data_IF_494472779094
#
_entry.id   IF_494472779094
#
_cell.length_a   1.000
_cell.length_b   1.000
_cell.length_c   1.000
_cell.angle_alpha   90.00
_cell.angle_beta   90.00
_cell.angle_gamma   90.00
#
_symmetry.space_group_name_H-M   'P 1'
#
loop_
_entity.id
_entity.type
_entity.pdbx_description
1 polymer ?
#
# COMPACT_ATOMS: atom_id res chain seq x y z
N UNK A 1 16.04 -22.36 75.69
CA UNK A 1 16.78 -22.17 74.53
C UNK A 1 15.42 -21.77 73.05
N UNK A 2 15.61 -21.01 72.03
CA UNK A 2 15.18 -21.52 70.70
C UNK A 2 14.47 -22.32 69.99
N UNK A 3 13.57 -22.50 69.16
CA UNK A 3 12.97 -21.30 68.25
C UNK A 3 12.20 -21.70 66.83
N UNK A 4 10.70 -20.93 66.72
CA UNK A 4 9.99 -22.01 65.74
C UNK A 4 9.71 -22.80 65.40
N UNK A 5 8.76 -23.07 64.64
CA UNK A 5 7.72 -23.26 63.71
C UNK A 5 6.17 -23.43 63.94
N UNK A 6 4.91 -23.18 63.62
CA UNK A 6 4.20 -22.24 62.84
C UNK A 6 2.91 -22.33 63.15
N UNK A 7 1.95 -21.64 62.55
CA UNK A 7 1.04 -21.54 62.43
C UNK A 7 -0.36 -21.86 60.94
N UNK A 8 -0.66 -22.46 60.62
CA UNK A 8 -1.94 -22.46 59.30
C UNK A 8 -3.37 -22.52 60.07
N UNK A 9 -4.10 -21.50 60.15
CA UNK A 9 -5.52 -20.95 59.58
C UNK A 9 -6.32 -20.84 58.74
N UNK A 10 -7.32 -20.89 58.27
CA UNK A 10 -7.93 -21.07 56.92
C UNK A 10 -9.46 -19.73 56.97
N UNK A 11 -9.40 -18.83 56.72
CA UNK A 11 -10.92 -17.87 56.69
C UNK A 11 -10.88 -17.42 55.09
N UNK A 12 -12.06 -17.48 55.05
CA UNK A 12 -12.61 -16.89 53.82
C UNK A 12 -12.96 -14.96 54.14
N UNK A 13 -12.88 -13.94 53.53
CA UNK A 13 -12.98 -12.98 53.27
C UNK A 13 -13.61 -12.42 51.96
N UNK A 14 -15.03 -11.52 52.48
CA UNK A 14 -15.55 -11.19 51.03
C UNK A 14 -15.09 -9.62 50.50
N UNK A 15 -15.01 -9.40 49.28
CA UNK A 15 -14.57 -7.95 48.43
C UNK A 15 -15.77 -7.57 48.39
N UNK A 16 -16.06 -6.35 49.51
CA UNK A 16 -17.08 -5.41 49.28
C UNK A 16 -16.48 -4.61 48.30
N UNK A 17 -17.31 -4.68 47.12
CA UNK A 17 -16.89 -3.15 46.01
C UNK A 17 -17.25 -1.69 46.65
N UNK A 18 -16.63 -1.01 47.30
CA UNK A 18 -16.31 0.44 47.38
C UNK A 18 -16.60 1.24 46.24
N UNK A 19 -18.02 1.61 45.91
CA UNK A 19 -18.31 2.76 44.95
C UNK A 19 -17.89 3.95 45.97
N UNK A 20 -16.54 4.46 45.21
CA UNK A 20 -15.72 6.06 45.40
C UNK A 20 -16.72 6.88 44.60
N UNK A 21 -17.61 7.92 45.28
CA UNK A 21 -17.78 9.15 44.59
C UNK A 21 -17.45 10.05 44.02
N UNK A 22 -17.01 10.64 42.64
CA UNK A 22 -16.42 11.29 41.75
C UNK A 22 -16.63 12.54 42.32
N UNK A 23 -15.71 13.29 43.28
CA UNK A 23 -16.30 14.36 43.46
C UNK A 23 -15.69 15.41 42.49
N UNK A 24 -16.41 16.17 42.32
CA UNK A 24 -15.58 17.40 41.52
C UNK A 24 -14.83 17.91 42.20
N UNK A 25 -13.70 18.29 41.77
CA UNK A 25 -12.60 19.19 42.19
C UNK A 25 -12.74 20.71 41.90
N UNK A 26 -13.99 21.46 42.68
CA UNK A 26 -13.83 22.57 43.23
C UNK A 26 -12.18 23.04 43.43
N UNK A 27 -11.66 24.11 42.81
CA UNK A 27 -10.23 24.36 42.91
C UNK A 27 -10.61 25.44 44.55
N UNK A 28 -10.38 25.39 45.50
CA UNK A 28 -11.11 26.05 46.72
C UNK A 28 -9.91 26.98 46.78
N UNK A 29 -10.18 28.18 46.58
CA UNK A 29 -9.36 29.73 46.13
C UNK A 29 -8.51 29.91 47.55
N UNK A 30 -7.65 30.42 48.01
CA UNK A 30 -7.39 31.21 49.34
C UNK A 30 -7.13 32.20 48.96
N UNK A 31 -7.06 33.21 50.11
CA UNK A 31 -7.05 34.82 50.64
C UNK A 31 -6.09 35.25 49.76
N UNK A 32 -5.62 36.25 48.82
CA UNK A 32 -4.31 36.50 48.38
C UNK A 32 -4.02 35.99 47.12
N UNK A 33 -4.53 34.95 46.76
CA UNK A 33 -4.14 33.93 45.66
C UNK A 33 -4.07 35.03 44.38
N UNK A 34 -3.28 34.94 43.74
CA UNK A 34 -3.13 35.45 41.89
C UNK A 34 -2.67 34.16 41.46
N UNK A 35 -3.10 33.88 40.12
CA UNK A 35 -3.31 32.36 39.71
C UNK A 35 -4.11 32.90 38.16
N UNK A 36 -3.39 31.99 37.16
CA UNK A 36 -3.79 31.99 35.72
C UNK A 36 -5.11 30.76 35.91
N UNK A 37 -6.47 31.27 34.85
CA UNK A 37 -6.97 30.11 34.73
C UNK A 37 -7.47 30.05 33.32
N UNK A 38 -6.80 28.71 32.51
CA UNK A 38 -7.65 28.53 31.10
C UNK A 38 -8.83 28.15 30.83
N UNK A 39 -9.27 28.39 30.25
CA UNK A 39 -10.81 28.36 29.53
C UNK A 39 -10.83 27.80 28.34
N UNK A 40 -11.86 27.01 27.54
CA UNK A 40 -12.32 27.23 25.83
C UNK A 40 -13.40 28.08 26.06
N UNK A 41 -13.50 28.90 24.81
CA UNK A 41 -14.98 29.68 24.30
C UNK A 41 -15.53 28.62 24.66
N UNK A 42 -16.76 28.64 25.31
CA UNK A 42 -18.02 28.09 25.40
C UNK A 42 -17.64 26.83 27.04
N UNK A 43 -16.41 26.82 27.52
CA UNK A 43 -16.57 26.03 28.91
C UNK A 43 -16.82 26.95 29.71
N UNK A 44 -17.26 26.78 31.04
CA UNK A 44 -17.43 27.27 32.22
C UNK A 44 -16.50 26.48 33.14
N UNK A 45 -16.14 27.09 34.24
CA UNK A 45 -15.82 26.47 35.26
C UNK A 45 -16.39 26.76 37.12
N UNK A 46 -16.57 26.86 37.63
CA UNK A 46 -16.87 26.57 39.48
C UNK A 46 -15.41 27.42 40.20
N UNK A 47 -15.20 28.61 40.49
CA UNK A 47 -14.43 28.50 41.52
C UNK A 47 -15.07 28.74 42.62
N UNK A 48 -14.68 28.07 43.85
CA UNK A 48 -15.09 27.94 45.10
C UNK A 48 -14.39 29.27 46.06
N UNK A 49 -14.78 29.91 46.64
CA UNK A 49 -13.92 30.88 47.58
C UNK A 49 -13.95 30.59 48.94
N UNK A 50 -12.96 30.81 49.92
CA UNK A 50 -13.38 30.04 51.53
C UNK A 50 -13.68 30.79 52.23
N UNK A 51 -13.78 32.26 52.01
CA UNK A 51 -14.19 33.76 52.38
C UNK A 51 -15.39 33.98 51.11
N UNK A 52 -17.13 34.40 52.30
CA UNK A 52 -17.92 35.41 51.16
C UNK A 52 -17.52 36.29 50.23
N UNK A 53 -17.90 36.49 49.04
CA UNK A 53 -17.43 37.16 48.18
C UNK A 53 -18.85 37.96 47.79
N UNK A 54 -18.96 39.36 47.95
CA UNK A 54 -19.92 40.15 47.29
C UNK A 54 -19.78 40.79 46.59
N UNK A 55 -18.88 41.17 45.81
CA UNK A 55 -18.61 41.88 44.58
C UNK A 55 -17.60 40.99 43.46
N UNK A 56 -17.60 40.88 42.30
CA UNK A 56 -16.65 40.06 41.46
C UNK A 56 -16.44 40.68 40.11
N UNK A 57 -15.66 41.56 39.54
CA UNK A 57 -15.12 42.23 38.26
C UNK A 57 -14.43 41.14 37.37
N UNK A 58 -14.81 41.53 36.17
CA UNK A 58 -14.35 40.71 35.06
C UNK A 58 -14.01 42.19 33.82
N UNK A 59 -12.48 42.29 33.67
CA UNK A 59 -12.06 43.45 33.66
C UNK A 59 -12.56 43.87 31.45
N UNK A 60 -12.91 42.83 31.14
CA UNK A 60 -13.78 42.63 29.49
C UNK A 60 -14.51 41.30 29.41
N UNK A 61 -15.99 41.58 29.69
CA UNK A 61 -17.12 40.67 29.66
C UNK A 61 -17.61 40.29 28.45
N UNK A 62 -16.27 41.00 27.35
CA UNK A 62 -16.71 40.39 25.78
C UNK A 62 -15.98 38.69 25.93
N UNK A 63 -14.82 38.97 26.49
CA UNK A 63 -13.53 37.88 26.44
C UNK A 63 -14.26 36.67 27.72
N UNK A 64 -14.84 37.03 28.63
CA UNK A 64 -15.23 35.94 29.58
C UNK A 64 -16.30 36.42 30.27
N UNK A 65 -17.16 35.68 30.92
CA UNK A 65 -18.36 36.32 31.94
C UNK A 65 -18.91 35.30 32.86
N UNK A 66 -19.72 35.82 33.84
CA UNK A 66 -19.63 35.22 35.28
C UNK A 66 -20.96 34.84 35.23
N UNK A 67 -21.49 33.98 36.74
CA UNK A 67 -22.85 34.05 37.24
C UNK A 67 -22.44 33.81 38.14
N UNK A 68 -23.10 34.43 39.36
CA UNK A 68 -22.85 34.16 40.75
C UNK A 68 -23.99 33.07 41.44
N UNK A 69 -23.63 32.09 41.50
CA UNK A 69 -24.24 30.71 42.16
C UNK A 69 -24.80 30.67 43.64
N UNK A 70 -23.56 31.16 44.54
CA UNK A 70 -23.96 31.39 45.92
C UNK A 70 -22.71 32.08 46.26
N UNK A 71 -22.79 32.56 47.65
CA UNK A 71 -21.81 33.73 48.34
C UNK A 71 -20.30 33.01 48.62
N UNK A 72 -20.17 31.96 48.10
CA UNK A 72 -19.09 31.54 48.08
C UNK A 72 -18.41 30.82 46.39
N UNK A 73 -19.73 30.01 45.69
CA UNK A 73 -19.68 29.76 44.39
C UNK A 73 -19.78 30.60 43.29
N UNK A 74 -18.89 30.91 42.59
CA UNK A 74 -19.20 31.67 40.63
C UNK A 74 -18.88 30.61 40.28
N UNK A 75 -19.69 30.69 39.14
CA UNK A 75 -19.42 30.08 38.02
C UNK A 75 -18.67 31.21 37.04
N UNK A 76 -17.87 30.74 36.20
CA UNK A 76 -16.93 31.37 35.14
C UNK A 76 -16.93 31.20 34.23
N UNK A 77 -17.40 31.50 32.77
CA UNK A 77 -17.09 30.66 31.02
C UNK A 77 -16.57 31.76 30.20
N UNK A 78 -16.26 31.37 29.33
CA UNK A 78 -15.23 31.90 28.30
C UNK A 78 -16.29 32.04 27.02
N UNK A 79 -16.24 33.43 26.65
CA UNK A 79 -17.20 33.91 25.26
C UNK A 79 -16.08 34.19 23.86
N UNK A 80 -15.60 34.83 24.46
CA UNK A 80 -14.51 35.20 22.88
C UNK A 80 -13.10 35.10 23.38
N UNK A 81 -12.32 34.46 22.26
CA UNK A 81 -10.58 34.07 22.52
C UNK A 81 -10.05 35.44 23.21
N UNK A 82 -9.07 35.22 24.22
CA UNK A 82 -8.69 36.77 24.61
C UNK A 82 -8.02 36.38 26.42
N UNK A 83 -7.16 37.20 26.80
CA UNK A 83 -7.10 37.57 27.99
C UNK A 83 -7.68 38.78 28.75
N UNK A 84 -8.21 38.39 29.86
CA UNK A 84 -8.70 39.28 31.09
C UNK A 84 -8.61 39.18 32.48
N UNK A 85 -8.59 39.57 33.49
CA UNK A 85 -8.47 39.35 34.39
C UNK A 85 -10.03 39.19 35.15
N UNK A 86 -10.46 38.38 36.22
CA UNK A 86 -11.38 38.25 37.55
C UNK A 86 -10.76 38.65 38.75
N UNK A 87 -11.56 40.02 39.41
CA UNK A 87 -10.81 40.16 40.99
C UNK A 87 -12.13 39.77 41.76
N UNK A 88 -12.42 39.39 43.20
CA UNK A 88 -12.76 39.00 43.86
C UNK A 88 -12.66 39.67 44.95
N UNK A 89 -14.01 40.44 45.84
CA UNK A 89 -13.85 41.48 46.56
C UNK A 89 -14.54 41.12 47.98
N UNK A 90 -14.17 40.96 49.26
CA UNK A 90 -14.80 41.17 50.28
C UNK A 90 -15.98 41.72 50.70
N UNK A 91 -17.10 41.88 51.44
CA UNK A 91 -18.14 42.28 52.01
C UNK A 91 -17.21 43.64 52.82
N UNK A 92 -15.77 43.39 53.49
CA UNK A 92 -15.23 44.58 53.54
C UNK A 92 -14.57 45.81 53.05
N UNK A 93 -14.62 44.79 51.71
CA UNK A 93 -13.87 45.72 49.97
C UNK A 93 -12.30 45.23 49.94
N UNK A 94 -12.04 44.55 50.90
CA UNK A 94 -10.32 43.28 50.56
C UNK A 94 -9.99 42.79 49.50
N UNK A 95 -9.64 42.62 48.63
CA UNK A 95 -9.32 41.51 47.54
C UNK A 95 -8.94 39.86 47.94
N UNK A 96 -9.87 39.30 47.83
CA UNK A 96 -9.70 37.83 47.78
C UNK A 96 -9.09 37.19 46.93
N UNK A 97 -9.24 37.33 45.65
CA UNK A 97 -8.23 36.65 44.96
C UNK A 97 -8.04 37.84 43.98
N UNK A 98 -7.50 37.74 42.85
CA UNK A 98 -6.88 38.34 41.53
C UNK A 98 -6.58 37.36 40.71
N UNK A 99 -7.26 36.64 39.66
CA UNK A 99 -7.02 35.71 38.14
C UNK A 99 -6.44 36.27 37.39
N UNK A 100 -6.09 36.00 36.64
CA UNK A 100 -5.36 35.56 34.79
C UNK A 100 -6.67 35.09 34.16
N UNK A 101 -7.61 35.67 33.77
CA UNK A 101 -8.24 34.57 32.70
C UNK A 101 -7.63 34.57 31.45
N UNK A 102 -7.60 33.19 31.13
CA UNK A 102 -7.02 32.93 29.56
C UNK A 102 -8.28 31.99 28.45
N UNK A 103 -8.92 32.81 28.10
CA UNK A 103 -9.67 32.27 27.06
C UNK A 103 -9.59 31.86 25.79
N UNK A 104 -9.09 30.52 25.33
CA UNK A 104 -8.57 30.41 24.10
C UNK A 104 -9.54 29.61 22.86
N UNK A 105 -9.63 29.46 21.88
CA UNK A 105 -10.36 28.95 20.68
C UNK A 105 -10.63 27.61 21.29
N UNK A 106 -11.12 26.73 21.12
CA UNK A 106 -10.91 25.44 22.25
C UNK A 106 -10.62 24.10 21.18
N UNK A 107 -9.39 23.94 21.14
CA UNK A 107 -8.15 22.47 20.06
C UNK A 107 -9.31 21.23 20.27
N UNK A 108 -10.73 21.27 21.24
CA UNK A 108 -11.54 20.47 21.54
C UNK A 108 -12.05 20.08 20.15
N UNK A 109 -12.43 21.69 19.33
CA UNK A 109 -12.75 21.58 17.51
C UNK A 109 -12.06 20.42 16.99
N UNK A 110 -10.92 20.53 16.83
CA UNK A 110 -10.08 19.98 15.98
C UNK A 110 -9.80 18.42 16.42
N UNK A 111 -9.53 18.44 17.59
CA UNK A 111 -8.91 17.23 18.36
C UNK A 111 -10.11 15.71 18.66
N UNK A 112 -11.66 16.50 19.01
CA UNK A 112 -12.74 15.23 18.95
C UNK A 112 -12.87 14.78 17.54
N UNK A 113 -12.90 15.66 16.22
CA UNK A 113 -13.03 14.67 14.81
C UNK A 113 -11.99 13.97 14.61
N UNK A 114 -10.61 14.41 14.85
CA UNK A 114 -9.55 14.17 14.91
C UNK A 114 -9.51 12.00 15.52
N UNK A 115 -9.97 12.53 16.90
CA UNK A 115 -10.05 11.17 17.42
C UNK A 115 -11.18 10.24 17.02
N UNK A 116 -12.35 10.86 16.15
CA UNK A 116 -13.36 9.94 15.78
C UNK A 116 -12.81 9.44 14.63
N UNK A 117 -12.15 10.39 13.58
CA UNK A 117 -12.09 9.77 12.64
C UNK A 117 -10.21 8.38 12.71
N UNK A 118 -9.60 9.13 13.71
CA UNK A 118 -8.29 8.11 13.50
C UNK A 118 -8.34 8.13 15.29
N UNK A 119 -9.00 6.53 15.93
CA UNK A 119 -9.26 6.78 17.55
C UNK A 119 -7.44 6.16 17.83
N UNK A 120 -6.49 5.35 17.13
CA UNK A 120 -5.02 5.27 16.99
C UNK A 120 -3.97 6.62 16.91
N UNK A 121 -4.50 7.73 16.88
CA UNK A 121 -3.83 8.51 16.52
C UNK A 121 -2.62 9.38 17.53
N UNK A 122 -1.83 10.31 17.30
CA UNK A 122 -0.62 10.10 18.20
C UNK A 122 -0.35 11.58 18.59
N UNK A 123 -1.31 12.48 17.80
CA UNK A 123 -1.28 14.10 17.14
C UNK A 123 -2.18 14.36 18.50
N UNK A 124 -1.23 14.96 18.96
CA UNK A 124 -0.87 16.24 20.09
C UNK A 124 -1.67 17.85 19.23
N UNK A 125 -2.89 18.51 19.38
CA UNK A 125 -3.11 19.84 19.22
C UNK A 125 -3.20 20.82 20.33
N UNK A 126 -2.56 21.84 20.24
CA UNK A 126 -2.19 22.58 21.64
C UNK A 126 -2.23 24.45 20.81
N UNK A 127 -3.26 25.02 21.54
CA UNK A 127 -3.56 26.77 21.61
C UNK A 127 -2.05 26.88 21.39
N UNK A 128 -1.19 28.01 21.23
CA UNK A 128 -0.22 28.47 21.43
C UNK A 128 -0.45 30.51 20.91
N UNK A 129 -1.21 30.91 22.24
CA UNK A 129 -1.59 32.19 21.61
C UNK A 129 -3.08 32.21 20.77
N UNK A 130 -2.76 33.01 20.02
CA UNK A 130 -3.92 32.89 18.31
C UNK A 130 -3.37 31.91 17.07
N UNK A 131 -2.85 30.58 17.43
CA UNK A 131 -2.74 29.73 16.73
C UNK A 131 -2.49 28.06 17.27
N UNK A 132 -2.74 27.53 16.40
CA UNK A 132 -3.21 25.99 16.85
C UNK A 132 -1.84 25.21 16.09
N UNK A 133 -1.26 24.78 16.82
CA UNK A 133 -0.04 23.86 16.54
C UNK A 133 -0.13 22.22 16.48
N UNK A 134 -0.04 21.49 15.65
CA UNK A 134 -0.29 19.83 15.84
C UNK A 134 1.06 19.54 15.99
N UNK A 135 0.88 18.65 16.93
CA UNK A 135 2.82 17.88 16.57
C UNK A 135 2.46 16.45 17.24
N UNK A 136 3.71 15.43 17.29
CA UNK A 136 3.70 14.18 17.16
C UNK A 136 3.54 13.35 16.31
N UNK A 137 3.09 11.65 16.28
CA UNK A 137 3.16 11.09 14.72
C UNK A 137 1.86 10.91 14.70
N UNK A 138 1.68 11.03 13.33
CA UNK A 138 0.53 10.43 12.32
C UNK A 138 1.02 9.38 11.66
N UNK A 139 0.49 8.00 11.47
CA UNK A 139 0.56 6.54 11.59
C UNK A 139 0.37 6.27 9.78
N UNK A 140 -0.61 7.28 9.63
CA UNK A 140 -1.11 6.83 7.65
C UNK A 140 -1.30 8.10 7.10
N UNK A 141 -0.83 8.07 5.80
CA UNK A 141 -0.73 9.70 4.63
C UNK A 141 -2.29 9.91 4.75
N UNK A 142 -3.70 9.21 5.07
CA UNK A 142 -5.36 9.34 5.65
C UNK A 142 -5.15 10.42 6.82
N UNK A 143 -4.52 9.46 8.13
CA UNK A 143 -4.64 10.51 8.97
C UNK A 143 -3.96 11.88 9.12
N UNK A 144 -2.79 11.85 8.00
CA UNK A 144 -1.64 13.29 7.62
C UNK A 144 -2.66 14.27 7.06
N UNK A 145 -3.48 13.42 6.37
CA UNK A 145 -4.80 14.54 5.13
C UNK A 145 -5.60 14.97 5.98
N UNK A 146 -6.25 14.02 6.61
CA UNK A 146 -7.60 14.53 7.73
C UNK A 146 -7.18 15.76 8.69
N UNK A 147 -6.07 15.14 8.99
CA UNK A 147 -5.39 16.07 10.61
C UNK A 147 -5.48 17.54 9.59
N UNK A 148 -5.16 18.01 8.10
CA UNK A 148 -4.12 18.94 7.39
C UNK A 148 -6.07 19.79 7.05
N UNK A 149 -6.63 18.69 6.80
CA UNK A 149 -8.02 19.37 6.44
C UNK A 149 -8.93 19.45 7.36
N UNK A 150 -9.16 19.31 8.86
CA UNK A 150 -9.28 19.87 9.98
C UNK A 150 -8.62 20.85 10.34
N UNK A 151 -6.93 21.12 10.37
CA UNK A 151 -6.32 22.34 10.64
C UNK A 151 -6.72 23.52 9.90
N UNK A 152 -7.11 23.09 8.69
CA UNK A 152 -7.40 23.98 7.51
C UNK A 152 -9.22 25.06 7.83
N UNK A 153 -9.90 24.13 8.19
CA UNK A 153 -11.63 24.02 8.63
C UNK A 153 -11.72 24.59 9.92
N UNK A 154 -11.35 23.71 10.46
CA UNK A 154 -11.69 23.92 11.95
C UNK A 154 -10.44 25.31 13.04
N UNK A 155 -9.60 25.49 11.83
CA UNK A 155 -8.44 26.73 12.12
C UNK A 155 -9.06 27.58 12.60
N UNK A 156 -9.82 28.06 11.94
CA UNK A 156 -10.52 29.42 11.30
C UNK A 156 -10.85 30.61 12.62
N UNK A 157 -10.65 29.60 13.73
CA UNK A 157 -10.95 30.77 15.21
C UNK A 157 -9.93 30.91 15.58
N UNK A 158 -8.40 30.67 14.55
CA UNK A 158 -7.44 30.92 14.85
C UNK A 158 -6.75 31.78 13.35
N UNK A 159 -5.58 32.42 14.10
CA UNK A 159 -5.60 33.61 12.86
C UNK A 159 -4.09 32.70 12.02
N UNK A 160 -3.87 31.45 12.32
CA UNK A 160 -3.00 30.56 11.59
C UNK A 160 -2.89 29.09 12.32
N UNK A 161 -3.22 27.95 11.29
CA UNK A 161 -2.79 27.12 11.79
C UNK A 161 -1.45 26.59 11.37
N UNK A 162 -0.58 25.46 12.40
CA UNK A 162 0.70 24.96 11.86
C UNK A 162 0.41 23.61 12.35
N UNK A 163 0.87 23.10 11.06
CA UNK A 163 0.94 21.59 11.17
C UNK A 163 2.56 20.79 11.26
N UNK A 164 2.90 20.43 12.66
CA UNK A 164 4.05 19.93 12.54
C UNK A 164 4.15 18.51 13.27
N UNK A 165 3.34 18.30 12.83
CA UNK A 165 3.40 16.65 12.97
C UNK A 165 4.37 15.49 11.84
N UNK A 166 5.02 14.41 12.27
CA UNK A 166 5.77 13.69 11.82
C UNK A 166 4.90 12.39 11.08
N UNK A 167 5.19 12.07 10.13
CA UNK A 167 4.72 10.91 9.36
C UNK A 167 6.17 9.79 9.50
N UNK A 168 5.87 9.02 11.09
CA UNK A 168 6.71 8.10 11.23
C UNK A 168 6.98 7.04 10.33
N UNK A 169 6.15 6.80 9.36
CA UNK A 169 6.07 5.58 8.12
C UNK A 169 7.03 5.83 7.27
N UNK A 170 8.08 4.78 6.70
CA UNK A 170 8.93 5.46 5.45
C UNK A 170 7.64 4.76 4.48
N UNK A 171 6.91 5.66 3.55
CA UNK A 171 6.43 5.50 2.36
C UNK A 171 6.96 5.01 1.28
N UNK A 172 7.57 4.26 1.28
CA UNK A 172 8.33 3.28 0.48
C UNK A 172 7.72 2.34 -0.34
N UNK A 173 7.46 1.99 -1.83
CA UNK A 173 7.07 1.61 -2.82
C UNK A 173 8.23 1.09 -3.00
N UNK A 174 8.10 -0.28 -3.42
CA UNK A 174 8.27 -1.21 -4.38
C UNK A 174 7.42 -1.39 -5.66
N UNK A 175 8.13 -1.87 -6.36
CA UNK A 175 7.62 -1.52 -7.50
C UNK A 175 8.26 -3.48 -8.76
N UNK A 176 7.12 -4.08 -8.70
CA UNK A 176 7.33 -5.36 -9.35
C UNK A 176 6.13 -4.88 -10.94
N UNK A 177 7.65 -5.47 -12.29
CA UNK A 177 7.03 -5.58 -13.48
C UNK A 177 7.32 -7.01 -14.01
N UNK A 178 6.73 -7.79 -14.38
CA UNK A 178 6.57 -8.44 -15.60
C UNK A 178 6.36 -8.13 -16.74
N UNK A 179 7.30 -8.87 -18.06
CA UNK A 179 7.39 -8.67 -19.39
C UNK A 179 7.04 -10.13 -19.58
N UNK A 180 5.53 -10.66 -20.19
CA UNK A 180 5.53 -11.63 -20.39
C UNK A 180 5.42 -12.04 -21.87
N UNK A 181 5.38 -12.89 -22.61
CA UNK A 181 5.28 -13.05 -24.30
C UNK A 181 4.47 -15.18 -24.25
N UNK A 182 3.23 -14.82 -24.77
CA UNK A 182 2.65 -15.68 -24.91
C UNK A 182 2.44 -17.15 -26.08
N UNK A 183 2.56 -18.06 -26.17
CA UNK A 183 2.32 -18.78 -27.69
C UNK A 183 1.05 -18.95 -27.78
N UNK A 184 0.13 -18.40 -28.53
CA UNK A 184 -1.50 -18.92 -28.29
C UNK A 184 -1.56 -20.09 -29.32
N UNK A 185 -0.77 -20.63 -30.02
CA UNK A 185 -0.67 -21.83 -30.62
C UNK A 185 -0.39 -23.02 -30.15
N UNK A 186 0.30 -22.94 -28.79
CA UNK A 186 0.23 -24.08 -27.81
C UNK A 186 -0.77 -24.08 -26.38
N UNK A 187 -1.41 -22.68 -26.44
CA UNK A 187 -2.29 -23.09 -25.41
C UNK A 187 -4.00 -23.54 -26.19
N UNK A 188 -4.15 -23.20 -27.47
CA UNK A 188 -4.80 -24.22 -27.69
C UNK A 188 -4.63 -25.73 -28.36
N UNK A 189 -3.83 -25.97 -28.44
CA UNK A 189 -3.10 -27.78 -28.21
C UNK A 189 -3.43 -27.79 -26.95
N UNK A 190 -3.39 -27.24 -25.95
CA UNK A 190 -3.16 -27.71 -24.60
C UNK A 190 -5.02 -27.75 -24.01
N UNK A 191 -6.07 -27.06 -24.85
CA UNK A 191 -7.38 -26.73 -24.55
C UNK A 191 -8.07 -25.46 -23.57
N UNK A 192 -6.94 -24.49 -23.15
CA UNK A 192 -7.36 -23.64 -22.18
C UNK A 192 -7.76 -22.44 -22.54
N UNK A 193 -9.51 -22.16 -22.38
CA UNK A 193 -10.30 -21.37 -22.67
C UNK A 193 -10.54 -20.39 -21.68
N UNK A 194 -9.41 -19.53 -21.88
CA UNK A 194 -9.42 -17.88 -21.11
C UNK A 194 -10.52 -17.10 -20.71
N UNK A 195 -11.76 -17.74 -22.30
CA UNK A 195 -12.85 -16.11 -21.67
C UNK A 195 -13.79 -16.81 -20.65
N UNK A 196 -13.51 -18.40 -20.05
CA UNK A 196 -14.18 -18.76 -18.79
C UNK A 196 -13.95 -17.96 -17.69
N UNK A 197 -12.69 -17.49 -17.50
CA UNK A 197 -12.21 -17.07 -16.25
C UNK A 197 -12.63 -15.34 -16.18
N UNK A 198 -13.05 -14.61 -17.00
CA UNK A 198 -13.42 -13.50 -16.49
C UNK A 198 -15.01 -13.20 -16.25
N UNK A 199 -15.80 -14.22 -16.82
CA UNK A 199 -17.47 -13.96 -16.77
C UNK A 199 -18.23 -14.36 -15.82
N UNK A 200 -17.95 -14.96 -14.14
CA UNK A 200 -18.82 -15.27 -13.00
C UNK A 200 -18.21 -15.27 -11.59
N UNK A 201 -17.67 -14.78 -11.29
CA UNK A 201 -16.62 -14.78 -10.50
C UNK A 201 -16.70 -15.75 -9.56
N UNK A 202 -16.07 -17.12 -10.14
CA UNK A 202 -15.84 -18.42 -9.27
C UNK A 202 -15.09 -18.98 -10.14
N UNK A 203 -13.39 -19.01 -9.97
CA UNK A 203 -12.96 -19.69 -10.58
C UNK A 203 -12.84 -21.12 -10.75
N UNK A 204 -12.87 -21.51 -12.11
CA UNK A 204 -12.64 -22.84 -12.08
C UNK A 204 -11.62 -23.63 -13.24
N UNK A 205 -11.04 -24.34 -13.98
CA UNK A 205 -10.00 -24.76 -14.04
C UNK A 205 -10.50 -26.45 -14.85
N UNK A 206 -9.86 -26.52 -15.88
CA UNK A 206 -10.31 -27.74 -16.46
C UNK A 206 -9.40 -28.38 -17.98
N UNK A 207 -8.56 -29.42 -17.40
CA UNK A 207 -7.74 -29.63 -18.96
C UNK A 207 -8.24 -30.40 -19.86
N UNK A 208 -8.69 -29.95 -21.11
CA UNK A 208 -9.45 -30.46 -21.86
C UNK A 208 -8.91 -30.52 -23.27
N UNK A 209 -8.20 -32.15 -23.13
CA UNK A 209 -7.05 -32.75 -23.47
C UNK A 209 -8.40 -33.39 -25.09
N UNK A 210 -8.89 -33.09 -25.88
CA UNK A 210 -9.78 -33.45 -27.20
C UNK A 210 -11.28 -33.00 -27.27
N UNK A 211 -11.34 -32.34 -28.13
CA UNK A 211 -12.96 -32.40 -28.61
C UNK A 211 -14.51 -33.36 -28.62
N UNK A 212 -13.92 -34.66 -27.71
CA UNK A 212 -14.77 -35.92 -27.99
C UNK A 212 -15.07 -36.26 -26.30
N UNK A 213 -14.74 -35.96 -25.42
CA UNK A 213 -14.88 -36.52 -24.20
C UNK A 213 -15.91 -35.66 -22.95
N UNK A 214 -16.74 -34.96 -24.19
CA UNK A 214 -17.92 -34.75 -22.98
C UNK A 214 -19.16 -35.17 -22.96
N UNK A 215 -19.22 -36.06 -23.57
CA UNK A 215 -19.87 -37.01 -23.56
C UNK A 215 -19.65 -38.58 -22.79
N UNK A 216 -18.57 -38.84 -22.79
CA UNK A 216 -18.09 -39.93 -22.11
C UNK A 216 -17.19 -39.54 -20.66
N UNK A 217 -17.47 -38.38 -20.01
CA UNK A 217 -17.28 -37.65 -19.16
C UNK A 217 -18.94 -38.59 -18.15
N UNK A 218 -19.69 -38.04 -18.71
CA UNK A 218 -21.11 -38.26 -18.82
C UNK A 218 -20.98 -39.51 -18.58
N UNK A 219 -20.43 -40.71 -18.67
CA UNK A 219 -20.64 -42.26 -18.48
C UNK A 219 -19.87 -42.68 -17.96
N UNK A 220 -19.00 -42.08 -16.99
CA UNK A 220 -17.88 -42.60 -15.98
C UNK A 220 -16.95 -43.04 -16.50
N UNK A 221 -15.90 -42.25 -17.85
CA UNK A 221 -14.80 -42.73 -18.80
C UNK A 221 -13.78 -42.48 -17.65
N UNK A 222 -13.26 -43.55 -16.98
CA UNK A 222 -11.68 -43.32 -16.03
C UNK A 222 -10.44 -43.14 -16.42
N UNK A 223 -10.54 -41.70 -17.10
CA UNK A 223 -9.46 -41.16 -17.88
C UNK A 223 -9.41 -39.81 -18.39
N UNK A 224 -9.96 -38.80 -17.48
CA UNK A 224 -10.00 -37.55 -17.49
C UNK A 224 -9.16 -37.10 -15.97
N UNK A 225 -8.23 -36.55 -16.66
CA UNK A 225 -6.83 -35.86 -15.17
C UNK A 225 -7.58 -34.40 -14.83
N UNK A 226 -9.13 -34.41 -14.50
CA UNK A 226 -9.56 -33.33 -13.61
C UNK A 226 -8.95 -32.76 -12.40
N UNK A 227 -7.71 -32.11 -12.33
CA UNK A 227 -7.72 -31.74 -11.42
C UNK A 227 -8.52 -30.16 -10.35
N UNK A 228 -9.63 -30.92 -10.40
CA UNK A 228 -10.76 -30.00 -9.69
C UNK A 228 -10.25 -29.35 -8.39
N UNK A 229 -9.95 -28.55 -8.24
CA UNK A 229 -9.66 -27.19 -7.08
C UNK A 229 -10.92 -26.32 -6.44
N UNK A 230 -11.49 -27.22 -5.94
CA UNK A 230 -12.75 -26.69 -5.33
C UNK A 230 -12.04 -25.83 -4.30
N UNK A 231 -12.62 -24.24 -4.11
CA UNK A 231 -12.43 -23.95 -3.04
C UNK A 231 -11.17 -23.04 -2.61
N UNK A 232 -10.87 -21.83 -2.32
CA UNK A 232 -10.12 -21.30 -1.58
C UNK A 232 -9.16 -19.97 -2.05
N UNK A 233 -7.82 -20.37 -2.77
CA UNK A 233 -6.92 -19.50 -3.42
C UNK A 233 -6.19 -20.07 -4.46
N UNK A 234 -6.63 -19.62 -5.61
CA UNK A 234 -5.90 -20.07 -6.89
C UNK A 234 -4.48 -19.27 -7.02
N UNK A 235 -3.15 -20.17 -6.95
CA UNK A 235 -1.88 -19.85 -6.56
C UNK A 235 -1.51 -18.63 -8.18
N UNK A 236 -1.85 -17.88 -8.51
CA UNK A 236 -1.01 -17.50 -9.99
C UNK A 236 0.23 -17.53 -10.16
N UNK A 237 1.15 -17.75 -9.23
CA UNK A 237 2.42 -17.84 -9.53
C UNK A 237 2.75 -19.58 -9.74
N UNK A 238 1.92 -20.54 -8.87
CA UNK A 238 2.03 -21.83 -9.60
C UNK A 238 1.45 -21.66 -10.89
N UNK A 239 0.38 -21.38 -11.21
CA UNK A 239 -0.41 -21.42 -12.76
C UNK A 239 1.15 -20.92 -13.81
N UNK A 240 1.51 -19.88 -13.62
CA UNK A 240 3.03 -19.23 -14.07
C UNK A 240 3.94 -19.66 -14.23
N UNK A 241 4.53 -20.46 -13.25
CA UNK A 241 5.27 -21.77 -13.05
C UNK A 241 5.34 -22.99 -13.65
N UNK A 242 4.05 -23.50 -13.89
CA UNK A 242 3.54 -24.67 -14.66
C UNK A 242 3.22 -24.29 -16.48
N UNK A 243 3.16 -23.09 -16.56
CA UNK A 243 2.84 -22.32 -17.96
C UNK A 243 4.09 -22.09 -18.57
N UNK A 244 5.19 -21.86 -17.50
CA UNK A 244 6.64 -21.60 -18.20
C UNK A 244 7.25 -23.24 -18.33
N UNK A 245 7.07 -24.04 -17.50
CA UNK A 245 7.73 -25.28 -17.52
C UNK A 245 7.16 -26.02 -19.10
N UNK A 246 5.91 -25.97 -18.90
CA UNK A 246 5.58 -26.37 -20.68
C UNK A 246 5.41 -25.30 -22.02
N UNK A 247 6.71 -24.57 -21.76
CA UNK A 247 7.06 -23.71 -22.59
C UNK A 247 5.85 -23.22 -23.44
N UNK A 248 4.91 -22.64 -22.90
CA UNK A 248 3.14 -21.99 -23.72
C UNK A 248 3.62 -20.31 -23.40
N UNK A 249 4.71 -20.12 -21.69
CA UNK A 249 5.19 -18.57 -21.61
C UNK A 249 6.42 -18.75 -21.66
N UNK A 250 7.12 -17.09 -22.19
CA UNK A 250 7.94 -17.22 -21.69
C UNK A 250 8.11 -15.70 -20.95
N UNK A 251 8.55 -15.46 -19.95
CA UNK A 251 9.14 -14.54 -19.12
C UNK A 251 10.30 -13.63 -19.43
N UNK A 252 10.11 -12.35 -20.50
CA UNK A 252 11.52 -12.11 -20.98
C UNK A 252 12.00 -11.05 -19.79
N UNK A 253 11.58 -10.10 -19.27
CA UNK A 253 12.11 -9.65 -17.65
C UNK A 253 11.47 -9.74 -16.85
N UNK A 254 11.84 -9.34 -15.41
CA UNK A 254 11.16 -9.43 -13.84
C UNK A 254 11.99 -8.02 -13.35
N UNK A 255 12.13 -6.38 -13.87
CA UNK A 255 12.61 -5.92 -12.95
C UNK A 255 11.89 -5.70 -11.29
N UNK A 256 12.74 -5.20 -10.65
CA UNK A 256 12.06 -5.15 -9.16
C UNK A 256 13.20 -3.64 -8.49
N UNK A 257 12.77 -2.83 -8.02
CA UNK A 257 13.00 -1.62 -7.69
C UNK A 257 12.39 -0.61 -6.46
N UNK A 258 12.69 -0.30 -5.72
CA UNK A 258 11.88 0.67 -4.49
C UNK A 258 12.23 2.20 -4.55
N UNK A 259 11.22 2.77 -4.63
CA UNK A 259 11.22 4.13 -4.23
C UNK A 259 10.51 4.80 -2.90
N UNK A 260 10.75 6.34 -3.02
CA UNK A 260 10.03 7.32 -2.13
C UNK A 260 8.68 7.70 -2.73
N UNK A 261 7.63 7.80 -1.82
CA UNK A 261 6.97 8.97 -2.61
C UNK A 261 7.08 10.31 -2.78
N UNK A 262 6.13 9.97 -3.97
CA UNK A 262 6.74 11.31 -4.84
C UNK A 262 7.93 11.64 -5.57
N UNK A 263 8.76 10.58 -5.64
CA UNK A 263 10.40 10.70 -6.04
C UNK A 263 10.40 9.70 -7.24
N UNK A 264 10.25 10.10 -8.56
CA UNK A 264 10.85 9.31 -9.72
C UNK A 264 12.39 8.51 -9.29
N UNK A 265 12.37 6.89 -9.77
CA UNK A 265 13.67 5.91 -9.75
C UNK A 265 13.50 5.83 -10.85
N UNK A 266 14.43 5.01 -11.29
CA UNK A 266 14.77 4.54 -12.59
C UNK A 266 16.01 3.22 -12.48
N UNK A 267 15.41 2.15 -13.16
CA UNK A 267 16.53 1.15 -13.07
C UNK A 267 17.01 0.73 -14.89
N UNK A 268 17.94 0.36 -14.66
CA UNK A 268 18.27 -0.45 -16.54
C UNK A 268 19.28 -1.57 -15.99
N UNK A 269 18.97 -2.29 -16.64
CA UNK A 269 20.06 -3.56 -16.79
C UNK A 269 19.57 -3.82 -18.31
N UNK A 270 21.09 -3.61 -18.79
CA UNK A 270 21.63 -4.27 -20.10
C UNK A 270 22.85 -3.90 -20.72
N UNK A 271 23.04 -3.51 -21.87
CA UNK A 271 23.88 -2.68 -22.29
C UNK A 271 23.98 -1.58 -23.73
N UNK A 272 25.03 -1.14 -24.06
CA UNK A 272 25.22 -0.46 -25.12
C UNK A 272 25.11 -0.92 -26.67
N UNK A 273 25.35 0.12 -27.87
CA UNK A 273 25.84 -0.55 -28.80
C UNK A 273 26.10 0.70 -29.98
N UNK A 274 26.81 0.94 -30.48
CA UNK A 274 27.48 2.04 -31.28
C UNK A 274 26.04 1.61 -33.04
N UNK A 275 25.43 3.33 -32.91
CA UNK A 275 24.97 2.65 -33.95
C UNK A 275 25.70 4.41 -35.13
N UNK A 276 26.23 3.56 -36.15
CA UNK A 276 26.78 4.45 -37.14
C UNK A 276 25.57 6.03 -37.79
N UNK A 277 25.75 7.31 -37.41
CA UNK A 277 24.91 8.24 -37.96
C UNK A 277 25.56 9.55 -38.63
N UNK A 278 25.29 9.65 -39.62
CA UNK A 278 25.89 10.35 -40.74
C UNK A 278 25.50 11.92 -40.05
N UNK A 279 26.80 12.97 -39.84
CA UNK A 279 27.20 13.66 -39.18
C UNK A 279 27.02 14.87 -40.60
N UNK A 280 27.50 14.46 -41.58
CA UNK A 280 27.61 15.46 -42.45
C UNK A 280 28.00 14.23 -44.41
N UNK A 281 27.82 14.97 -45.19
CA UNK A 281 28.23 13.87 -46.54
C UNK A 281 29.63 13.06 -46.13
N UNK A 282 30.70 13.77 -45.62
CA UNK A 282 31.80 12.81 -45.26
C UNK A 282 32.32 12.82 -44.03
N UNK A 283 31.12 12.96 -43.00
CA UNK A 283 31.66 12.24 -41.56
C UNK A 283 30.43 11.26 -40.84
N UNK A 284 30.98 10.14 -40.46
CA UNK A 284 29.91 9.54 -39.70
C UNK A 284 30.17 9.51 -38.60
N UNK A 285 29.76 10.01 -37.46
CA UNK A 285 29.51 10.18 -36.05
C UNK A 285 29.12 8.54 -34.99
N UNK A 286 28.94 8.15 -34.46
CA UNK A 286 28.83 7.15 -33.37
C UNK A 286 27.77 7.48 -32.37
N UNK A 287 26.24 7.07 -32.07
CA UNK A 287 25.22 7.09 -31.23
C UNK A 287 25.33 6.10 -30.86
N UNK A 288 25.65 6.14 -29.32
CA UNK A 288 25.04 5.15 -28.18
C UNK A 288 24.15 4.87 -28.15
N UNK A 289 23.45 3.59 -28.61
CA UNK A 289 21.41 3.95 -28.02
C UNK A 289 21.67 2.44 -27.09
N UNK A 290 20.87 1.86 -26.02
CA UNK A 290 20.73 1.56 -24.88
C UNK A 290 19.64 0.50 -24.96
N UNK A 291 19.78 -0.94 -24.51
CA UNK A 291 19.26 -1.91 -24.95
C UNK A 291 18.97 -2.86 -23.80
N UNK A 292 18.08 -3.49 -23.38
CA UNK A 292 17.87 -4.20 -22.30
C UNK A 292 16.45 -4.13 -21.41
N UNK A 293 16.94 -4.12 -20.22
CA UNK A 293 15.06 -4.29 -19.45
C UNK A 293 15.86 -2.89 -19.21
N UNK A 294 14.69 -1.91 -19.24
CA UNK A 294 14.39 -0.38 -18.31
C UNK A 294 13.27 -0.32 -17.79
N UNK A 295 12.92 0.39 -16.50
CA UNK A 295 12.25 0.98 -15.68
C UNK A 295 11.97 2.32 -14.97
N UNK A 296 11.23 3.15 -15.43
CA UNK A 296 11.12 4.41 -15.25
C UNK A 296 10.01 4.63 -14.59
N UNK A 297 9.94 4.84 -13.06
CA UNK A 297 8.51 5.09 -12.20
C UNK A 297 8.88 6.33 -11.46
N UNK A 298 7.16 6.59 -10.69
CA UNK A 298 7.47 7.63 -9.74
C UNK A 298 5.92 7.35 -8.78
N UNK A 299 5.84 6.68 -7.69
CA UNK A 299 4.66 5.97 -6.69
C UNK A 299 4.22 7.46 -6.12
N UNK A 300 3.00 7.45 -6.01
CA UNK A 300 2.22 8.19 -4.94
C UNK A 300 1.75 7.52 -4.16
N UNK A 301 1.56 7.64 -3.07
CA UNK A 301 0.74 6.77 -1.93
C UNK A 301 0.07 7.33 -1.57
N UNK A 302 -1.44 6.91 -1.38
CA UNK A 302 -2.92 7.66 -1.09
C UNK A 302 -3.62 7.22 0.05
N UNK A 303 -4.57 7.56 0.83
CA UNK A 303 -5.38 6.45 1.44
C UNK A 303 -5.37 5.54 1.02
N UNK A 304 -6.38 4.83 1.86
CA UNK A 304 -6.67 3.34 1.98
C UNK A 304 -5.85 2.63 1.07
N UNK A 305 -4.53 2.43 2.04
CA UNK A 305 -3.62 1.88 0.88
C UNK A 305 -3.33 1.37 -0.15
N UNK A 306 -4.03 2.51 -1.13
CA UNK A 306 -3.80 2.69 -2.49
C UNK A 306 -2.40 3.31 -2.96
N UNK A 307 -1.95 2.89 -3.90
CA UNK A 307 -1.07 3.63 -4.86
C UNK A 307 -0.96 4.11 -5.97
N UNK A 308 -1.38 5.31 -6.89
CA UNK A 308 -1.04 5.92 -7.74
C UNK A 308 0.55 5.50 -8.49
N UNK A 309 0.59 5.61 -9.38
CA UNK A 309 2.27 5.00 -10.42
C UNK A 309 1.78 5.52 -11.75
N UNK A 310 2.88 6.25 -11.69
CA UNK A 310 3.07 6.64 -13.13
C UNK A 310 4.80 5.67 -13.55
N UNK A 311 3.90 5.02 -14.69
CA UNK A 311 4.92 3.61 -14.67
C UNK A 311 5.36 3.99 -16.41
N UNK A 312 6.83 4.05 -16.90
CA UNK A 312 7.67 3.46 -18.08
C UNK A 312 8.18 2.44 -17.52
N UNK A 313 7.77 0.50 -18.35
CA UNK A 313 8.78 -0.37 -18.39
C UNK A 313 8.90 0.39 -19.93
N UNK A 314 9.85 -0.66 -20.34
CA UNK A 314 10.84 -0.86 -21.84
C UNK A 314 11.43 -1.86 -21.40
N UNK A 315 11.31 -3.17 -22.68
CA UNK A 315 12.45 -4.14 -22.69
C UNK A 315 12.39 -4.05 -24.64
N UNK A 316 13.89 -4.18 -24.66
CA UNK A 316 14.48 -4.24 -25.62
C UNK A 316 15.79 -5.27 -25.89
N UNK A 317 15.99 -5.71 -27.07
CA UNK A 317 16.90 -7.02 -27.55
C UNK A 317 17.25 -6.47 -29.02
N UNK A 318 18.45 -6.88 -29.34
CA UNK A 318 19.39 -7.13 -30.29
C UNK A 318 18.55 -7.77 -31.56
N UNK A 319 18.44 -7.64 -32.30
CA UNK A 319 17.37 -8.52 -33.58
C UNK A 319 19.06 -8.64 -34.81
N UNK A 320 19.56 -10.24 -34.26
CA UNK A 320 20.64 -10.58 -34.78
C UNK A 320 20.51 -11.11 -36.57
N UNK A 321 19.18 -11.42 -37.24
CA UNK A 321 18.60 -11.46 -38.38
C UNK A 321 18.22 -10.59 -38.92
N UNK A 322 18.17 -9.04 -38.94
CA UNK A 322 18.26 -8.22 -39.66
C UNK A 322 18.87 -6.93 -39.04
N UNK A 323 20.10 -6.59 -40.04
CA UNK A 323 21.21 -6.03 -39.94
C UNK A 323 20.39 -4.80 -41.11
N UNK A 324 20.39 -3.42 -41.36
CA UNK A 324 20.01 -2.93 -42.33
C UNK A 324 21.51 -2.44 -43.16
N UNK A 325 21.52 -2.31 -44.08
CA UNK A 325 22.83 -2.04 -44.96
C UNK A 325 22.61 -0.36 -45.31
N UNK A 326 23.08 0.46 -44.58
CA UNK A 326 22.88 1.87 -45.16
C UNK A 326 24.15 2.38 -45.24
N UNK A 327 24.43 2.82 -46.90
CA UNK A 327 25.97 3.22 -47.45
C UNK A 327 27.14 2.35 -47.20
N UNK A 328 27.03 1.00 -46.92
CA UNK A 328 28.02 -0.05 -46.39
C UNK A 328 28.01 -0.65 -45.01
N UNK A 329 27.63 0.22 -44.10
CA UNK A 329 27.59 0.44 -42.90
C UNK A 329 26.14 -0.83 -42.32
N UNK A 330 26.64 -1.84 -41.53
CA UNK A 330 25.68 -2.88 -41.17
C UNK A 330 25.11 -1.80 -39.54
N UNK A 331 23.61 -1.37 -39.73
CA UNK A 331 23.25 -1.15 -38.67
C UNK A 331 22.57 -2.56 -37.78
N UNK A 332 22.19 -2.90 -36.84
CA UNK A 332 21.49 -3.24 -36.19
C UNK A 332 19.95 -2.82 -35.53
N UNK A 333 19.46 -3.92 -35.48
CA UNK A 333 17.72 -3.52 -35.10
C UNK A 333 17.22 -4.39 -33.91
N UNK A 334 16.25 -3.34 -33.36
CA UNK A 334 16.09 -3.65 -32.18
C UNK A 334 14.03 -3.70 -32.02
N UNK A 335 14.30 -4.91 -31.30
CA UNK A 335 12.80 -5.67 -31.04
C UNK A 335 12.69 -5.25 -29.75
N UNK A 336 11.85 -3.50 -29.50
CA UNK A 336 11.08 -3.02 -28.47
C UNK A 336 9.93 -3.07 -28.14
N UNK A 337 9.72 -3.34 -26.78
CA UNK A 337 8.38 -3.69 -26.00
C UNK A 337 8.33 -2.73 -24.94
N UNK A 338 7.28 -1.54 -25.29
CA UNK A 338 6.94 -0.49 -24.41
C UNK A 338 5.79 -0.17 -23.57
N UNK A 339 5.59 0.53 -22.62
CA UNK A 339 4.52 1.65 -22.22
C UNK A 339 5.10 2.71 -21.66
N UNK A 340 3.84 3.52 -21.69
CA UNK A 340 3.87 4.95 -20.91
C UNK A 340 2.76 4.87 -20.33
N UNK A 341 2.32 4.82 -19.06
CA UNK A 341 0.59 5.13 -18.50
C UNK A 341 1.09 5.29 -17.01
N UNK A 342 -0.71 5.99 -16.55
CA UNK A 342 -0.94 6.42 -14.79
C UNK A 342 -2.04 5.33 -14.46
N UNK A 343 -1.57 4.65 -13.56
CA UNK A 343 -2.58 3.33 -12.75
C UNK A 343 -2.64 3.61 -11.49
N UNK A 344 -3.88 3.53 -10.83
CA UNK A 344 -3.97 3.58 -9.27
C UNK A 344 -4.66 1.82 -8.90
N UNK A 345 -3.39 1.22 -8.37
CA UNK A 345 -3.53 0.05 -7.77
C UNK A 345 -3.26 0.22 -6.10
N UNK A 346 -3.65 -1.18 -5.84
CA UNK A 346 -3.93 -1.49 -4.27
C UNK A 346 -2.59 -2.07 -4.05
N UNK A 347 -1.51 -1.84 -2.91
CA UNK A 347 -0.63 -2.72 -1.90
C UNK A 347 -1.11 -4.56 -2.35
N UNK A 348 -0.18 -4.85 -2.75
CA UNK A 348 0.16 -6.12 -3.37
C UNK A 348 -1.09 -6.55 -4.66
N UNK A 349 -1.56 -5.68 -5.44
CA UNK A 349 -2.78 -6.20 -6.52
C UNK A 349 -1.82 -6.14 -7.64
N UNK A 350 -1.98 -6.91 -8.77
CA UNK A 350 -1.29 -7.32 -9.85
C UNK A 350 -2.25 -6.47 -10.84
N UNK A 351 -2.01 -5.73 -12.02
CA UNK A 351 -2.40 -5.08 -13.04
C UNK A 351 -1.86 -5.26 -14.06
N UNK A 352 -2.48 -5.35 -15.28
CA UNK A 352 -1.77 -5.65 -16.84
C UNK A 352 -1.88 -4.47 -17.14
N UNK A 353 -0.97 -3.55 -17.85
CA UNK A 353 -0.66 -2.24 -18.14
C UNK A 353 -1.03 -1.90 -19.71
N UNK A 354 -0.46 -3.25 -20.45
CA UNK A 354 -0.72 -3.24 -21.85
C UNK A 354 -0.80 -5.32 -22.24
N UNK A 355 -1.43 -5.22 -23.40
CA UNK A 355 -1.61 -6.18 -23.99
C UNK A 355 -1.47 -6.28 -25.54
N UNK A 356 -0.72 -6.65 -26.08
CA UNK A 356 -0.37 -6.67 -27.48
C UNK A 356 -0.92 -8.12 -28.45
N UNK A 357 -1.67 -8.28 -29.52
CA UNK A 357 -2.23 -9.28 -29.98
C UNK A 357 -1.09 -9.18 -30.77
N UNK A 358 -0.68 -9.84 -31.93
CA UNK A 358 0.31 -10.20 -33.24
C UNK A 358 -0.29 -12.06 -33.54
N UNK A 359 -0.37 -11.48 -35.11
CA UNK A 359 -0.42 -12.45 -35.82
C UNK A 359 0.57 -12.64 -37.21
N UNK A 360 0.93 -14.02 -37.26
CA UNK A 360 1.97 -14.28 -38.49
C UNK A 360 0.92 -15.11 -39.30
N UNK A 361 1.28 -15.26 -40.49
CA UNK A 361 0.51 -16.32 -41.61
C UNK A 361 1.26 -16.65 -42.57
N UNK A 362 1.95 -17.40 -43.07
CA UNK A 362 2.98 -17.61 -44.33
C UNK A 362 2.35 -19.00 -44.91
N UNK A 363 2.34 -18.74 -46.16
CA UNK A 363 1.79 -20.28 -46.76
C UNK A 363 2.82 -20.29 -48.19
N UNK A 364 3.79 -21.20 -47.83
CA UNK A 364 4.62 -21.70 -48.88
C UNK A 364 3.79 -22.81 -49.92
N UNK A 365 4.12 -22.25 -51.08
CA UNK A 365 3.01 -23.13 -52.22
C UNK A 365 4.04 -23.73 -53.10
N UNK A 366 4.85 -24.87 -52.73
CA UNK A 366 5.48 -25.56 -53.52
C UNK A 366 5.01 -26.21 -54.57
N UNK A 367 5.19 -25.99 -56.11
CA UNK A 367 4.41 -27.07 -57.10
C UNK A 367 5.35 -27.37 -58.50
N UNK A 368 4.47 -28.24 -58.80
CA UNK A 368 5.45 -28.96 -60.04
C UNK A 368 5.25 -27.94 -60.91
N UNK A 369 6.48 -27.44 -61.64
CA UNK A 369 5.58 -26.93 -63.10
C UNK A 369 4.87 -27.62 -63.92
N UNK A 370 3.73 -26.49 -64.79
CA UNK A 370 2.97 -27.45 -65.72
C UNK A 370 1.73 -28.31 -64.90
N UNK A 371 2.24 -29.14 -64.33
CA UNK A 371 1.21 -29.96 -63.62
C UNK A 371 0.31 -29.82 -62.59
N UNK A 372 1.09 -28.68 -61.42
CA UNK A 372 0.66 -27.92 -60.40
C UNK A 372 -0.66 -27.45 -60.74
N UNK A 373 -0.33 -26.71 -62.09
CA UNK A 373 -1.64 -25.59 -62.38
C UNK A 373 -2.80 -26.66 -63.18
N UNK A 374 -2.93 -27.77 -63.53
CA UNK A 374 -3.87 -28.13 -64.09
C UNK A 374 -5.05 -28.11 -63.60
N UNK A 375 -6.48 -27.84 -63.88
CA UNK A 375 -7.68 -27.99 -63.28
C UNK A 375 -7.57 -29.61 -62.72
N UNK A 376 -8.49 -29.36 -61.77
CA UNK A 376 -9.05 -30.82 -61.24
C UNK A 376 -7.72 -31.61 -60.29
N UNK A 377 -6.52 -31.69 -61.43
CA UNK A 377 -5.46 -32.53 -61.11
C UNK A 377 -4.55 -31.63 -60.62
N UNK A 378 -4.06 -30.92 -60.50
CA UNK A 378 -3.14 -30.06 -59.90
C UNK A 378 -2.73 -29.96 -58.16
N UNK A 379 -3.94 -30.52 -58.00
CA UNK A 379 -4.25 -30.64 -56.16
C UNK A 379 -2.94 -31.90 -55.71
N UNK A 380 -2.87 -32.19 -56.48
CA UNK A 380 -1.98 -33.54 -56.24
C UNK A 380 -0.33 -33.43 -56.58
N UNK A 381 -0.09 -32.47 -57.42
CA UNK A 381 1.11 -31.92 -58.04
C UNK A 381 1.30 -30.46 -57.38
N UNK A 382 1.12 -29.97 -55.98
CA UNK A 382 1.33 -29.29 -54.93
C UNK A 382 1.52 -29.34 -53.67
N UNK A 383 2.77 -28.96 -52.60
CA UNK A 383 2.30 -29.37 -51.36
C UNK A 383 2.14 -27.89 -50.77
N UNK A 384 1.30 -27.57 -49.77
CA UNK A 384 1.18 -26.53 -48.96
C UNK A 384 1.54 -26.37 -47.48
N UNK A 385 2.51 -25.62 -47.70
CA UNK A 385 2.86 -25.56 -45.89
C UNK A 385 2.23 -24.19 -45.26
N UNK A 386 1.49 -24.25 -44.22
CA UNK A 386 1.07 -23.41 -43.36
C UNK A 386 1.44 -23.53 -42.67
N UNK A 387 1.85 -21.88 -42.19
CA UNK A 387 2.30 -21.69 -40.55
C UNK A 387 1.79 -20.62 -40.12
N UNK A 388 2.04 -20.62 -39.11
CA UNK A 388 1.03 -19.69 -38.09
C UNK A 388 1.57 -19.12 -37.07
N UNK A 389 2.20 -17.98 -36.64
CA UNK A 389 2.51 -17.86 -34.86
C UNK A 389 1.71 -16.90 -34.76
N UNK A 390 0.87 -17.42 -33.72
CA UNK A 390 0.59 -16.30 -32.53
C UNK A 390 0.83 -15.51 -31.25
N UNK A 391 1.15 -14.43 -31.11
CA UNK A 391 2.16 -14.47 -29.57
C UNK A 391 1.41 -13.36 -29.42
N UNK A 392 1.65 -13.43 -28.13
CA UNK A 392 0.64 -12.55 -26.96
C UNK A 392 1.61 -11.91 -26.54
N UNK A 393 1.99 -10.38 -25.82
CA UNK A 393 2.54 -9.99 -25.12
C UNK A 393 1.35 -9.26 -24.40
N UNK A 394 2.49 -9.24 -22.79
CA UNK A 394 1.36 -8.89 -21.49
C UNK A 394 2.64 -8.35 -20.77
N UNK A 395 1.84 -6.68 -20.26
CA UNK A 395 3.53 -6.17 -19.02
C UNK A 395 2.15 -5.76 -18.05
N UNK A 396 2.42 -6.99 -17.03
CA UNK A 396 2.07 -6.63 -15.88
C UNK A 396 2.77 -6.26 -14.79
N UNK A 397 2.15 -5.67 -13.82
CA UNK A 397 2.85 -4.29 -12.27
C UNK A 397 2.14 -4.80 -11.41
N UNK A 398 2.85 -5.10 -9.99
CA UNK A 398 2.99 -5.26 -8.82
C UNK A 398 3.18 -4.45 -7.87
N UNK A 399 3.16 -3.43 -7.20
CA UNK A 399 3.19 -2.50 -6.11
C UNK A 399 2.94 -3.28 -4.93
N UNK A 400 4.00 -2.80 -4.45
CA UNK A 400 4.25 -3.48 -2.72
C UNK A 400 4.39 -2.06 -1.71
N UNK A 401 3.40 -1.42 -0.67
CA UNK A 401 4.28 -0.59 -0.02
C UNK A 401 4.74 -1.22 1.49
N UNK A 402 6.30 -0.59 1.24
CA UNK A 402 7.73 -1.56 1.85
C UNK A 402 7.92 -0.54 3.19
N UNK A 403 8.48 -1.21 4.64
CA UNK A 403 9.41 -0.68 5.52
C UNK A 403 10.90 -1.26 5.88
N UNK A 404 11.29 0.03 5.82
CA UNK A 404 13.17 -0.85 6.09
C UNK A 404 13.27 -1.23 7.17
N UNK A 405 13.77 -2.69 6.82
CA UNK A 405 13.76 -3.73 7.80
C UNK A 405 15.38 -3.39 8.51
N UNK A 406 15.44 -3.72 10.12
CA UNK A 406 16.86 -4.00 10.07
C UNK A 406 17.46 -5.73 10.11
N UNK A 407 19.13 -5.01 9.62
CA UNK A 407 19.63 -6.02 8.70
C UNK A 407 19.83 -7.54 9.36
N UNK A 408 19.18 -8.23 10.63
CA UNK A 408 19.05 -9.33 10.50
C UNK A 408 18.05 -10.16 10.05
N UNK A 409 17.37 -9.75 9.73
CA UNK A 409 16.43 -10.58 8.83
C UNK A 409 15.92 -10.24 6.91
N UNK A 410 17.32 -9.91 6.51
CA UNK A 410 17.16 -10.25 5.03
C UNK A 410 17.44 -11.44 4.37
N UNK A 411 16.63 -12.23 4.02
CA UNK A 411 16.56 -13.07 3.47
C UNK A 411 17.12 -12.79 1.79
N UNK A 412 18.11 -13.35 1.80
CA UNK A 412 19.10 -13.00 0.30
C UNK A 412 18.29 -14.05 -0.38
N UNK A 413 18.57 -13.51 -1.76
CA UNK A 413 18.03 -14.91 -2.93
C UNK A 413 18.51 -16.15 -3.14
N UNK A 414 19.76 -16.54 -1.95
CA UNK A 414 20.53 -17.43 -1.52
C UNK A 414 20.09 -18.64 -0.27
N UNK A 415 18.77 -17.43 0.46
CA UNK A 415 18.62 -18.31 1.76
C UNK A 415 17.44 -18.88 0.92
N UNK A 416 17.57 -20.37 0.22
CA UNK A 416 16.66 -21.14 -0.09
C UNK A 416 15.18 -21.52 0.35
N UNK A 417 14.38 -21.31 -0.57
CA UNK A 417 12.74 -21.29 -0.37
C UNK A 417 12.87 -22.90 0.70
N UNK A 418 11.76 -22.61 1.76
CA UNK A 418 12.13 -23.51 2.60
C UNK A 418 11.32 -24.87 1.61
N UNK A 419 11.69 -25.88 1.69
CA UNK A 419 11.02 -26.50 1.00
C UNK A 419 9.86 -27.62 1.46
N UNK A 420 8.45 -27.41 1.23
CA UNK A 420 7.44 -27.61 1.56
C UNK A 420 7.24 -28.56 1.97
N UNK A 421 7.30 -29.08 3.49
CA UNK A 421 7.34 -30.11 4.33
C UNK A 421 6.00 -30.50 4.62
N UNK A 422 5.74 -31.31 2.95
CA UNK A 422 4.45 -32.14 2.99
C UNK A 422 4.61 -33.23 4.56
N UNK A 423 3.59 -32.93 5.55
CA UNK A 423 3.68 -33.59 6.53
C UNK A 423 3.28 -35.41 6.65
N UNK A 424 4.03 -35.75 6.02
CA UNK A 424 3.65 -37.61 5.42
C UNK A 424 3.38 -38.47 6.43
N UNK A 425 2.01 -37.95 7.12
CA UNK A 425 1.60 -38.65 8.37
C UNK A 425 1.14 -40.02 7.88
N UNK A 426 2.10 -40.79 7.59
CA UNK A 426 1.87 -42.48 7.74
C UNK A 426 3.01 -43.11 8.09
N UNK A 427 2.54 -43.97 9.85
CA UNK A 427 3.27 -44.70 9.75
C UNK A 427 2.93 -46.19 8.94
N UNK A 428 3.41 -47.36 9.32
CA UNK A 428 3.37 -48.00 10.70
C UNK A 428 5.39 -48.49 10.61
N UNK A 429 5.29 -49.00 11.05
CA UNK A 429 6.87 -50.01 12.20
C UNK A 429 6.93 -51.51 11.08
N UNK A 430 7.90 -51.65 10.40
CA UNK A 430 9.46 -52.14 11.48
C UNK A 430 10.37 -52.97 10.99
N UNK A 431 11.25 -52.80 11.71
CA UNK A 431 12.75 -53.16 11.80
C UNK A 431 13.69 -53.21 10.52
N UNK A 432 14.91 -52.66 10.43
CA UNK A 432 15.96 -53.14 9.45
C UNK A 432 17.03 -51.61 9.51
N UNK A 433 18.10 -52.48 9.88
CA UNK A 433 19.84 -52.38 9.96
C UNK A 433 20.31 -51.43 8.39
N UNK A 434 21.30 -50.84 8.91
CA UNK A 434 22.44 -50.52 7.82
C UNK A 434 21.83 -48.74 7.29
N UNK A 435 22.52 -47.71 7.10
CA UNK A 435 23.73 -47.30 7.30
C UNK A 435 24.98 -47.64 6.19
N UNK A 436 25.68 -46.71 5.82
CA UNK A 436 26.97 -46.40 4.69
C UNK A 436 27.07 -44.90 4.69
N UNK A 437 28.11 -44.25 4.47
CA UNK A 437 28.45 -42.60 4.29
C UNK A 437 29.16 -43.15 2.85
N UNK A 438 28.81 -42.68 1.95
CA UNK A 438 29.70 -41.85 0.77
C UNK A 438 30.20 -40.71 0.22
N UNK A 439 31.68 -39.85 0.48
CA UNK A 439 31.54 -38.33 0.09
C UNK A 439 30.60 -37.60 -0.59
#
# INVERSE_FOLDING_TARGET
MTCFVQFRGFWIAAVAALALPVIACAQTIAEGSTGNLDLASGEGRILSFTAPVDSVLVADPGIADLQVVSPGLIYVFGKAPGQTSLIALSPDGEQLAALSLSVSSGTQAISRPLKALHPGSSAQISAIGNRVVAKGSVKSVGEATDLNALLSTEGQDFKSAINGASYEGSAQVNIRVRFAEVSRSELLRYGVNWNALFNNGTFSFGLLTGGALAAEAASGGSNVISAGLTSGNVNIDAMLEALQSNGILEILAEPNITAMTGQTASFLAGGEVAVPVPVNRDLVGIEYKQYGVSLLFSPTVLPNDRIALQVRPEVSSLMASSTVSVGGYQVPSFRVRRADTRVEVGSGQTFAIAGLFQRESSQDVEKVPMLGDMPILGNLFRSKRFQRNETELVILITPYLVQPVRARTLATPLDARPADTTTASAGPRNGGMFGFYMN
#
